data_IF_662077827604
#
_entry.id   IF_662077827604
#
_cell.length_a   1.000
_cell.length_b   1.000
_cell.length_c   1.000
_cell.angle_alpha   90.00
_cell.angle_beta   90.00
_cell.angle_gamma   90.00
#
_symmetry.space_group_name_H-M   'P 1'
#
loop_
_entity.id
_entity.type
_entity.pdbx_description
1 polymer ?
#
# COMPACT_ATOMS: atom_id res chain seq x y z
N UNK A 1 0.07 -3.41 -71.04
CA UNK A 1 -0.67 -3.93 -70.12
C UNK A 1 -0.51 -4.49 -68.72
N UNK A 2 0.75 -4.64 -68.22
CA UNK A 2 1.53 -5.74 -66.89
C UNK A 2 2.08 -4.38 -66.10
N UNK A 3 1.96 -3.09 -65.75
CA UNK A 3 2.38 -2.33 -65.43
C UNK A 3 1.57 -1.39 -64.02
N UNK A 4 -0.08 -1.59 -64.48
CA UNK A 4 -1.01 -1.02 -64.30
C UNK A 4 -1.30 -1.74 -62.98
N UNK A 5 -1.08 -3.20 -63.05
CA UNK A 5 -1.54 -4.00 -61.97
C UNK A 5 -1.02 -4.16 -60.49
N UNK A 6 0.95 -4.08 -61.12
CA UNK A 6 1.28 -4.15 -59.58
C UNK A 6 1.01 -2.51 -58.83
N UNK A 7 0.65 -1.90 -59.48
CA UNK A 7 0.65 -0.33 -58.45
C UNK A 7 -0.79 -0.14 -57.35
N UNK A 8 -1.55 -1.51 -57.95
CA UNK A 8 -3.05 -1.24 -57.03
C UNK A 8 -2.79 -2.55 -55.68
N UNK A 9 -1.80 -2.95 -55.72
CA UNK A 9 -1.64 -4.67 -55.18
C UNK A 9 -0.77 -3.80 -53.97
N UNK A 10 0.04 -2.66 -54.43
CA UNK A 10 0.95 -1.97 -53.48
C UNK A 10 0.21 -1.04 -52.57
N UNK A 11 -1.23 -0.32 -52.91
CA UNK A 11 -1.94 0.40 -52.38
C UNK A 11 -2.55 -0.17 -51.39
N UNK A 12 -2.96 -1.66 -51.79
CA UNK A 12 -4.10 -2.19 -50.86
C UNK A 12 -3.40 -2.91 -49.50
N UNK A 13 -2.07 -2.53 -50.00
CA UNK A 13 -1.06 -3.88 -48.71
C UNK A 13 -0.93 -2.47 -47.42
N UNK A 14 -0.96 -1.20 -47.73
CA UNK A 14 -0.61 -0.25 -47.11
C UNK A 14 -1.84 0.00 -46.56
N UNK A 15 -3.23 0.12 -46.90
CA UNK A 15 -4.09 0.25 -46.18
C UNK A 15 -4.82 -0.76 -45.03
N UNK A 16 -4.11 -2.41 -44.68
CA UNK A 16 -4.34 -3.41 -44.04
C UNK A 16 -3.09 -2.66 -42.99
N UNK A 17 -2.19 -1.96 -42.96
CA UNK A 17 -1.46 -1.64 -41.82
C UNK A 17 -1.36 -1.25 -40.06
N UNK A 18 -2.53 -0.08 -40.52
CA UNK A 18 -2.88 0.83 -40.24
C UNK A 18 -4.44 0.05 -38.96
N UNK A 19 -4.35 -0.60 -38.53
CA UNK A 19 -5.24 -1.00 -37.28
C UNK A 19 -3.73 -0.56 -36.27
N UNK A 20 -3.93 0.58 -35.53
CA UNK A 20 -3.20 0.54 -34.41
C UNK A 20 -4.24 -0.18 -33.62
N UNK A 21 -3.42 -1.51 -32.50
CA UNK A 21 -3.72 -1.68 -31.34
C UNK A 21 -4.79 -0.51 -31.16
N UNK A 22 -5.75 -0.29 -30.46
CA UNK A 22 -6.60 0.46 -29.81
C UNK A 22 -5.76 -0.37 -28.49
N UNK A 23 -5.24 0.37 -27.58
CA UNK A 23 -5.16 0.00 -26.18
C UNK A 23 -6.13 -0.28 -25.77
N UNK A 24 -6.93 -1.79 -24.96
CA UNK A 24 -8.00 -1.75 -24.83
C UNK A 24 -8.23 -1.01 -23.10
N UNK A 25 -8.89 0.02 -23.33
CA UNK A 25 -8.62 0.70 -22.01
C UNK A 25 -9.91 -0.35 -21.43
N UNK A 26 -9.34 0.16 -19.85
CA UNK A 26 -10.41 0.23 -18.70
C UNK A 26 -11.78 0.29 -18.44
N UNK A 27 -12.55 -0.77 -18.69
CA UNK A 27 -13.78 -0.52 -18.72
C UNK A 27 -14.37 0.62 -17.55
N UNK A 28 -15.64 1.53 -17.93
CA UNK A 28 -15.92 2.57 -17.06
C UNK A 28 -15.95 1.94 -15.58
N UNK A 29 -16.67 0.86 -15.30
CA UNK A 29 -17.43 0.57 -14.51
C UNK A 29 -16.27 0.02 -13.62
N UNK A 30 -14.86 -0.37 -14.15
CA UNK A 30 -14.04 -0.17 -12.90
C UNK A 30 -13.27 0.47 -12.70
N UNK A 31 -13.20 2.01 -13.63
CA UNK A 31 -12.76 3.16 -13.47
C UNK A 31 -13.63 3.80 -11.78
N UNK A 32 -15.22 3.37 -12.39
CA UNK A 32 -15.95 4.16 -11.24
C UNK A 32 -15.80 3.21 -9.92
N UNK A 33 -15.53 2.05 -10.11
CA UNK A 33 -15.41 1.48 -8.74
C UNK A 33 -14.28 1.74 -8.41
N UNK A 34 -13.10 1.79 -8.70
CA UNK A 34 -11.96 2.31 -7.87
C UNK A 34 -11.98 3.93 -7.84
N UNK A 35 -12.39 4.91 -8.29
CA UNK A 35 -13.02 6.06 -7.76
C UNK A 35 -13.38 6.27 -6.50
N UNK A 36 -14.82 5.16 -6.69
CA UNK A 36 -15.41 5.40 -5.14
C UNK A 36 -14.68 4.74 -3.93
N UNK A 37 -13.54 3.68 -4.09
CA UNK A 37 -12.53 3.15 -3.60
C UNK A 37 -11.30 4.48 -2.95
N UNK A 38 -11.06 5.58 -4.43
CA UNK A 38 -10.37 6.48 -3.78
C UNK A 38 -11.15 7.92 -3.20
N UNK A 39 -12.26 8.25 -3.06
CA UNK A 39 -12.83 9.09 -2.59
C UNK A 39 -12.66 9.96 -1.23
N UNK A 40 -13.13 11.14 -1.93
CA UNK A 40 -12.59 11.76 -0.16
C UNK A 40 -11.36 12.46 -1.14
N UNK A 41 -10.85 13.20 0.10
CA UNK A 41 -9.59 14.24 0.12
C UNK A 41 -8.42 13.82 0.70
N UNK A 42 -7.35 14.13 -0.03
CA UNK A 42 -6.14 13.91 0.36
C UNK A 42 -5.12 14.52 0.62
N UNK A 43 -4.55 14.59 1.58
CA UNK A 43 -3.28 15.61 2.30
C UNK A 43 -2.35 15.15 2.03
N UNK A 44 -1.12 16.02 1.49
CA UNK A 44 0.30 15.82 1.64
C UNK A 44 0.89 16.06 3.52
N UNK A 45 2.10 16.10 3.41
CA UNK A 45 2.83 16.01 4.73
C UNK A 45 2.39 17.47 5.41
N UNK A 46 2.16 18.19 5.13
CA UNK A 46 1.76 19.77 5.54
C UNK A 46 0.28 20.22 6.05
N UNK A 47 -0.66 18.64 5.45
CA UNK A 47 -1.60 19.13 5.61
C UNK A 47 -2.41 19.74 5.16
N UNK A 48 -1.65 20.41 3.52
CA UNK A 48 -2.87 20.83 2.76
C UNK A 48 -3.36 19.94 1.81
N UNK A 49 -4.96 20.31 1.37
CA UNK A 49 -5.43 19.09 0.93
C UNK A 49 -4.94 19.53 -0.92
N UNK A 50 -4.40 18.25 -1.26
CA UNK A 50 -4.09 18.12 -2.87
C UNK A 50 -5.24 17.61 -3.70
N UNK A 51 -5.65 17.06 -3.66
CA UNK A 51 -6.39 15.84 -4.08
C UNK A 51 -7.99 15.87 -3.69
N UNK A 52 -8.70 15.73 -4.13
CA UNK A 52 -9.73 16.04 -3.87
C UNK A 52 -10.79 14.76 -5.09
N UNK A 53 -11.31 13.44 -4.40
CA UNK A 53 -12.13 12.47 -5.53
C UNK A 53 -13.96 12.10 -4.81
N UNK A 54 -14.14 12.68 -5.83
CA UNK A 54 -16.07 13.10 -5.48
C UNK A 54 -16.59 12.87 -7.16
N UNK A 55 -17.41 11.35 -6.90
CA UNK A 55 -18.09 10.81 -8.05
C UNK A 55 -17.18 10.27 -9.16
N UNK A 56 -17.61 10.65 -9.95
CA UNK A 56 -16.73 11.21 -11.15
C UNK A 56 -15.66 12.09 -12.18
N UNK A 57 -15.31 12.47 -10.21
CA UNK A 57 -14.27 13.90 -11.04
C UNK A 57 -13.10 13.87 -9.68
N UNK A 58 -11.90 14.41 -10.37
CA UNK A 58 -10.70 14.52 -9.64
C UNK A 58 -10.39 15.74 -9.30
N UNK A 59 -10.56 16.59 -8.28
CA UNK A 59 -10.31 18.02 -8.34
C UNK A 59 -10.96 18.80 -8.54
N UNK A 60 -12.48 18.36 -9.17
CA UNK A 60 -13.43 18.99 -9.90
C UNK A 60 -13.72 18.37 -11.38
N UNK A 61 -12.47 17.98 -11.71
CA UNK A 61 -12.25 17.86 -12.97
C UNK A 61 -13.06 16.27 -13.58
N UNK A 62 -13.73 16.43 -15.15
CA UNK A 62 -14.35 14.88 -15.11
C UNK A 62 -13.40 14.01 -15.59
N UNK A 63 -13.59 12.47 -14.68
CA UNK A 63 -12.90 11.42 -15.52
C UNK A 63 -12.99 11.07 -16.74
N UNK A 64 -12.75 10.78 -17.64
CA UNK A 64 -13.03 10.19 -18.90
C UNK A 64 -12.25 8.66 -19.12
N UNK A 65 -12.02 8.67 -18.57
CA UNK A 65 -11.34 7.03 -18.74
C UNK A 65 -10.21 6.83 -17.86
N UNK A 66 -9.75 5.82 -17.92
CA UNK A 66 -8.19 5.19 -17.33
C UNK A 66 -7.61 4.03 -17.90
N UNK A 67 -6.61 3.94 -18.05
CA UNK A 67 -5.51 3.16 -18.62
C UNK A 67 -4.00 2.22 -17.76
N UNK A 68 -3.67 1.42 -17.75
CA UNK A 68 -2.74 0.53 -17.09
C UNK A 68 -2.88 0.16 -15.56
N UNK A 69 -4.01 -0.37 -15.75
CA UNK A 69 -4.55 -0.51 -14.39
C UNK A 69 -3.37 -1.71 -13.83
N UNK A 70 -3.46 -1.50 -13.17
CA UNK A 70 -2.37 -2.61 -12.20
C UNK A 70 -3.10 -2.61 -10.27
N UNK A 71 -4.25 -3.77 -10.23
CA UNK A 71 -4.94 -4.20 -9.06
C UNK A 71 -4.86 -5.36 -8.68
N UNK A 72 -4.78 -4.92 -7.55
CA UNK A 72 -4.36 -6.32 -6.25
C UNK A 72 -5.70 -6.03 -5.14
N UNK A 73 -5.33 -6.82 -4.00
CA UNK A 73 -6.79 -6.79 -3.24
C UNK A 73 -6.55 -5.37 -2.39
N UNK A 74 -5.48 -4.86 -2.11
CA UNK A 74 -5.21 -3.78 -0.96
C UNK A 74 -4.44 -2.88 -2.04
N UNK A 75 -3.82 -2.94 -2.94
CA UNK A 75 -2.65 -2.36 -3.39
C UNK A 75 -2.72 -1.89 -5.16
N UNK A 76 -2.63 -0.89 -6.16
CA UNK A 76 -2.59 -1.22 -6.84
C UNK A 76 -2.19 0.45 -7.62
N UNK A 77 -2.61 0.59 -9.15
CA UNK A 77 -2.10 1.87 -9.82
C UNK A 77 -3.04 1.82 -11.49
N UNK A 78 -3.66 3.30 -10.86
CA UNK A 78 -4.49 3.35 -12.74
C UNK A 78 -3.61 5.06 -13.05
N UNK A 79 -3.85 4.70 -14.17
CA UNK A 79 -3.41 6.35 -14.89
C UNK A 79 -4.95 6.75 -15.43
N UNK A 80 -5.18 7.53 -14.80
CA UNK A 80 -6.62 8.44 -15.02
C UNK A 80 -6.41 9.19 -16.20
N UNK A 81 -7.71 9.81 -17.07
CA UNK A 81 -7.67 10.37 -18.08
C UNK A 81 -8.45 11.48 -17.58
N UNK A 82 -8.29 12.19 -17.50
CA UNK A 82 -8.66 13.76 -16.85
C UNK A 82 -9.46 14.75 -17.55
N UNK A 83 -9.93 15.38 -18.09
CA UNK A 83 -10.55 16.36 -18.91
C UNK A 83 -11.02 17.95 -18.23
N UNK A 84 -9.61 18.70 -18.55
CA UNK A 84 -9.30 19.60 -18.05
C UNK A 84 -10.13 20.80 -19.60
N UNK A 85 -10.08 22.40 -19.31
CA UNK A 85 -10.49 22.95 -20.43
C UNK A 85 -9.55 22.85 -21.58
N UNK A 86 -8.50 23.14 -21.14
CA UNK A 86 -7.00 22.82 -22.21
C UNK A 86 -7.04 21.57 -23.30
N UNK A 87 -7.82 20.56 -22.57
CA UNK A 87 -7.83 19.03 -23.08
C UNK A 87 -8.06 18.02 -21.87
N UNK A 88 -7.82 16.52 -22.77
CA UNK A 88 -7.48 15.42 -21.35
C UNK A 88 -5.82 15.14 -21.30
N UNK A 89 -5.68 15.38 -19.82
CA UNK A 89 -4.76 14.91 -19.30
C UNK A 89 -4.73 13.47 -18.27
N UNK A 90 -3.53 13.05 -18.84
CA UNK A 90 -3.30 11.68 -17.34
C UNK A 90 -2.95 11.94 -16.18
N UNK A 91 -3.01 11.14 -15.15
CA UNK A 91 -3.24 11.22 -14.10
C UNK A 91 -2.95 10.37 -13.48
N UNK A 92 -1.79 9.61 -13.02
CA UNK A 92 -1.87 8.14 -12.48
C UNK A 92 -1.65 8.69 -11.07
N UNK A 93 -2.26 7.42 -10.54
CA UNK A 93 -2.88 7.13 -9.18
C UNK A 93 -2.14 6.04 -8.38
N UNK A 94 -1.32 5.94 -7.79
CA UNK A 94 -0.97 4.26 -6.89
C UNK A 94 -1.73 4.74 -5.48
N UNK A 95 -2.01 3.33 -5.12
CA UNK A 95 -2.75 3.31 -3.50
C UNK A 95 -2.02 2.22 -2.99
N UNK A 96 -2.30 2.25 -1.71
CA UNK A 96 -2.19 1.13 -0.53
C UNK A 96 -3.30 1.54 0.21
N UNK A 97 -3.87 0.44 0.65
CA UNK A 97 -5.64 1.03 0.99
C UNK A 97 -6.34 -0.46 1.40
N UNK A 98 -6.06 -0.85 3.05
CA UNK A 98 -6.50 -1.74 3.60
C UNK A 98 -7.55 -1.28 4.98
N UNK A 99 -8.16 0.03 4.81
CA UNK A 99 -8.99 0.39 5.47
C UNK A 99 -8.87 0.99 6.49
N UNK A 100 -7.57 1.24 7.03
CA UNK A 100 -6.95 1.56 8.24
C UNK A 100 -6.15 2.49 8.01
N UNK A 101 -5.25 2.26 9.09
CA UNK A 101 -4.07 3.89 9.71
C UNK A 101 -3.08 3.94 8.24
N UNK A 102 -2.68 2.70 7.75
CA UNK A 102 -1.47 2.78 7.04
C UNK A 102 -2.05 2.88 5.48
N UNK A 103 -3.50 3.45 5.17
CA UNK A 103 -4.08 3.50 3.79
C UNK A 103 -3.37 5.11 3.26
N UNK A 104 -2.84 5.23 2.14
CA UNK A 104 -2.13 6.36 1.19
C UNK A 104 -2.41 6.12 -0.01
N UNK A 105 -2.10 7.32 -1.25
CA UNK A 105 -2.27 7.04 -2.08
C UNK A 105 -0.94 8.26 -2.80
N UNK A 106 -0.34 7.58 -4.01
CA UNK A 106 0.77 8.59 -4.81
C UNK A 106 -0.09 9.25 -6.15
N UNK A 107 0.42 10.55 -6.61
CA UNK A 107 0.16 11.44 -7.88
C UNK A 107 1.45 11.28 -8.26
N UNK A 108 1.75 10.59 -9.79
CA UNK A 108 2.81 10.07 -10.46
C UNK A 108 3.99 9.85 -9.28
N UNK A 109 3.99 9.01 -9.34
CA UNK A 109 4.73 8.38 -8.40
C UNK A 109 5.99 9.65 -7.27
N UNK A 110 5.02 10.26 -7.06
CA UNK A 110 5.76 11.47 -5.77
C UNK A 110 5.08 11.19 -4.79
N UNK A 111 5.21 12.02 -3.51
CA UNK A 111 4.93 12.21 -1.96
C UNK A 111 3.81 11.15 -2.02
N UNK A 112 3.42 10.53 -0.57
CA UNK A 112 2.23 10.04 -0.56
C UNK A 112 1.28 10.85 -0.20
N UNK A 113 0.39 10.58 -0.33
CA UNK A 113 -0.85 11.26 0.42
C UNK A 113 -2.04 10.59 1.56
N UNK A 114 -2.49 11.43 2.56
CA UNK A 114 -2.73 10.59 3.87
C UNK A 114 -4.22 11.44 3.77
N UNK A 115 -5.79 10.55 4.25
CA UNK A 115 -6.72 10.99 4.48
C UNK A 115 -6.48 12.14 5.75
N UNK A 116 -6.12 11.74 6.44
CA UNK A 116 -5.10 12.77 7.64
C UNK A 116 -4.52 12.41 8.23
N UNK A 117 -3.52 13.35 8.94
CA UNK A 117 -2.03 13.38 9.46
C UNK A 117 -2.07 12.34 10.26
N UNK A 118 -2.99 12.16 10.92
CA UNK A 118 -3.08 12.05 12.24
C UNK A 118 -3.67 10.62 12.00
N UNK A 119 -3.54 9.39 11.67
CA UNK A 119 -4.53 8.49 11.65
C UNK A 119 -5.33 7.68 12.59
N UNK A 120 -6.29 7.76 13.29
CA UNK A 120 -6.71 6.63 14.25
C UNK A 120 -5.32 4.98 13.77
N UNK A 121 -4.98 4.56 15.24
CA UNK A 121 -4.30 3.55 15.47
C UNK A 121 -4.45 2.67 16.37
N UNK A 122 -4.66 1.54 16.75
CA UNK A 122 -5.05 0.29 17.81
C UNK A 122 -3.62 0.61 18.61
N UNK A 123 -2.45 0.44 18.17
CA UNK A 123 -1.16 0.23 18.62
C UNK A 123 -0.48 0.73 18.36
N UNK A 124 0.69 1.21 19.45
CA UNK A 124 1.77 1.69 19.13
C UNK A 124 2.81 1.04 19.63
N UNK A 125 4.71 1.49 19.44
CA UNK A 125 5.77 0.70 20.26
C UNK A 125 6.76 2.17 20.30
N UNK A 126 6.93 2.83 21.33
CA UNK A 126 7.71 4.02 21.84
C UNK A 126 6.94 5.13 20.84
N UNK A 127 5.92 5.20 21.00
CA UNK A 127 4.90 6.13 20.63
C UNK A 127 4.70 6.14 18.69
N UNK A 128 5.46 5.31 17.96
CA UNK A 128 5.37 4.78 16.61
C UNK A 128 4.50 3.68 16.17
N UNK A 129 3.47 4.37 15.25
CA UNK A 129 1.73 3.67 14.73
C UNK A 129 2.10 3.50 13.30
N UNK A 130 1.27 2.99 12.90
CA UNK A 130 1.07 2.57 11.68
C UNK A 130 0.48 3.99 10.99
N UNK A 131 0.45 4.27 9.56
CA UNK A 131 0.73 5.21 9.12
C UNK A 131 1.36 7.03 9.70
N UNK A 132 2.04 7.00 10.50
CA UNK A 132 2.96 7.60 10.60
C UNK A 132 4.31 8.33 9.42
N UNK A 133 4.51 9.22 9.16
CA UNK A 133 5.60 9.45 8.77
C UNK A 133 6.95 9.12 8.94
N UNK A 134 7.72 8.66 8.12
CA UNK A 134 8.94 8.05 8.26
C UNK A 134 10.04 9.01 8.90
N UNK A 135 9.82 10.00 8.92
CA UNK A 135 10.24 11.82 9.04
C UNK A 135 10.05 11.90 10.43
N UNK A 136 8.74 11.66 11.40
CA UNK A 136 8.35 11.52 12.87
C UNK A 136 8.79 10.51 13.38
N UNK A 137 9.01 8.70 12.77
CA UNK A 137 9.73 7.69 13.44
C UNK A 137 11.45 8.29 13.72
N UNK A 138 12.13 9.00 12.73
CA UNK A 138 13.61 9.44 12.78
C UNK A 138 13.69 10.17 14.10
N UNK A 139 12.79 11.38 14.12
CA UNK A 139 12.57 12.19 15.17
C UNK A 139 12.59 11.60 16.65
N UNK A 140 12.26 10.31 16.85
CA UNK A 140 11.66 9.78 18.06
C UNK A 140 12.69 9.09 18.33
N UNK A 141 13.08 7.83 17.09
CA UNK A 141 13.62 6.70 17.43
C UNK A 141 15.21 6.83 16.94
N UNK A 142 15.67 7.66 16.05
CA UNK A 142 16.72 7.97 15.47
C UNK A 142 17.01 7.73 14.22
N UNK A 143 18.06 7.38 13.69
CA UNK A 143 18.18 6.84 12.49
C UNK A 143 18.76 5.06 13.02
N UNK A 144 17.49 4.18 12.04
CA UNK A 144 17.75 2.81 12.11
C UNK A 144 18.77 2.55 11.21
N UNK A 145 18.67 1.34 11.08
CA UNK A 145 19.50 0.28 9.98
C UNK A 145 18.67 0.17 8.82
N UNK A 146 18.77 0.99 7.54
CA UNK A 146 18.13 0.42 6.21
C UNK A 146 18.51 -1.09 6.29
N UNK A 147 17.12 -1.52 5.83
CA UNK A 147 16.86 -3.12 5.49
C UNK A 147 16.16 -2.88 4.07
N UNK A 148 17.32 -3.58 3.10
CA UNK A 148 17.00 -3.96 1.63
C UNK A 148 17.00 -5.50 1.16
N UNK A 149 16.55 -5.67 -0.21
CA UNK A 149 16.95 -7.04 -0.49
C UNK A 149 18.27 -7.48 0.16
N UNK A 150 19.26 -7.20 -0.26
CA UNK A 150 20.75 -7.26 0.26
C UNK A 150 21.30 -7.43 1.55
N UNK A 151 20.53 -6.75 2.59
CA UNK A 151 20.91 -6.38 4.31
C UNK A 151 19.55 -7.15 4.85
N UNK A 152 18.62 -8.02 4.43
CA UNK A 152 17.56 -8.52 5.17
C UNK A 152 17.90 -8.94 7.11
N UNK A 153 17.34 -8.43 7.77
CA UNK A 153 17.02 -8.93 9.16
C UNK A 153 16.11 -10.52 9.23
N UNK A 154 17.02 -11.35 9.94
CA UNK A 154 16.27 -12.45 10.48
C UNK A 154 15.93 -12.56 11.73
N UNK A 155 14.54 -12.88 11.70
CA UNK A 155 14.21 -13.88 13.40
C UNK A 155 13.85 -15.15 12.80
N UNK A 156 14.54 -16.62 13.28
CA UNK A 156 14.49 -17.40 13.00
C UNK A 156 14.23 -17.88 11.54
N UNK A 157 13.59 -18.28 11.09
CA UNK A 157 13.19 -18.82 9.40
C UNK A 157 13.06 -17.70 8.69
N UNK A 158 12.24 -16.86 9.77
CA UNK A 158 11.66 -15.49 8.67
C UNK A 158 12.53 -14.06 8.12
N UNK A 159 12.27 -13.93 6.92
CA UNK A 159 13.01 -12.49 6.97
C UNK A 159 12.17 -11.32 6.63
N UNK A 160 12.93 -10.08 6.93
CA UNK A 160 12.37 -8.71 6.81
C UNK A 160 13.22 -7.76 6.05
N UNK A 161 12.66 -7.31 4.77
CA UNK A 161 13.74 -6.25 4.03
C UNK A 161 12.31 -5.08 3.81
N UNK A 162 13.31 -4.19 3.43
CA UNK A 162 12.54 -2.98 3.74
C UNK A 162 11.78 -2.11 4.84
N UNK A 163 12.32 -1.41 6.00
CA UNK A 163 11.96 -0.91 6.83
C UNK A 163 13.69 -0.66 7.43
N UNK A 164 13.09 0.01 8.71
CA UNK A 164 14.47 0.12 9.91
C UNK A 164 14.21 -0.60 10.72
N UNK A 165 15.43 -1.09 10.95
CA UNK A 165 16.17 -2.06 12.42
C UNK A 165 16.92 -1.37 13.37
N UNK A 166 16.45 -1.25 14.48
CA UNK A 166 17.05 -1.31 15.68
C UNK A 166 17.47 -2.04 16.58
N UNK A 167 18.50 -2.56 16.28
CA UNK A 167 19.29 -4.01 17.03
C UNK A 167 18.88 -3.69 18.62
N UNK A 168 19.38 -2.68 19.15
CA UNK A 168 19.73 -2.63 20.26
C UNK A 168 18.29 -2.33 21.42
N UNK A 169 16.94 -2.34 20.23
CA UNK A 169 15.75 -2.24 20.99
C UNK A 169 15.15 -3.11 20.45
N UNK A 170 15.60 -4.58 19.59
CA UNK A 170 14.93 -4.93 19.00
C UNK A 170 13.65 -5.29 17.81
N UNK A 171 13.39 -4.21 17.22
CA UNK A 171 12.72 -3.60 16.73
C UNK A 171 12.59 -3.30 15.39
N UNK A 172 11.46 -3.83 14.44
CA UNK A 172 11.97 -3.48 13.20
C UNK A 172 10.50 -2.33 12.66
N UNK A 173 11.00 -1.23 12.38
CA UNK A 173 10.23 -0.42 11.78
C UNK A 173 9.79 -0.58 10.13
N UNK A 174 8.51 -1.11 9.87
CA UNK A 174 8.34 -1.52 7.99
C UNK A 174 7.74 -0.38 7.37
N UNK A 175 8.35 0.37 6.79
CA UNK A 175 7.74 1.42 5.84
C UNK A 175 8.04 1.18 4.58
N UNK A 176 6.81 1.83 3.67
CA UNK A 176 6.45 1.82 2.01
C UNK A 176 6.18 3.59 1.65
N UNK A 177 7.02 3.78 0.63
CA UNK A 177 6.36 5.32 0.43
C UNK A 177 6.35 6.64 1.49
N UNK A 178 7.66 6.54 2.64
CA UNK A 178 7.14 7.12 3.59
C UNK A 178 6.77 6.97 4.95
N UNK A 179 5.78 5.77 4.72
CA UNK A 179 4.76 5.74 5.57
C UNK A 179 4.96 4.34 6.24
N UNK A 180 4.78 4.32 7.71
CA UNK A 180 4.65 3.16 8.56
C UNK A 180 3.94 2.49 8.23
N UNK A 181 3.99 1.02 7.72
CA UNK A 181 2.95 0.05 7.51
C UNK A 181 3.33 -0.87 8.22
N UNK A 182 4.34 -1.54 9.25
CA UNK A 182 4.55 -2.82 10.11
C UNK A 182 5.87 -2.16 11.72
N UNK A 183 5.31 -2.87 12.34
CA UNK A 183 6.24 -2.49 13.73
C UNK A 183 5.97 -4.30 14.21
N UNK A 184 7.93 -4.48 14.20
CA UNK A 184 7.77 -5.95 14.48
C UNK A 184 9.10 -5.78 15.63
N UNK A 185 8.24 -6.77 16.93
CA UNK A 185 9.22 -6.87 18.25
C UNK A 185 9.88 -8.21 17.75
N UNK A 186 11.18 -8.03 17.84
CA UNK A 186 11.75 -9.48 17.69
C UNK A 186 11.80 -10.32 19.02
N UNK A 187 12.32 -11.88 19.36
CA UNK A 187 13.16 -11.85 20.37
C UNK A 187 13.85 -11.08 21.08
N UNK A 188 14.07 -11.06 22.68
CA UNK A 188 14.48 -10.61 23.24
C UNK A 188 14.60 -9.17 23.74
N UNK A 189 13.40 -8.43 22.43
CA UNK A 189 13.45 -6.93 22.92
C UNK A 189 12.68 -6.85 24.05
N UNK A 190 12.72 -6.11 25.12
CA UNK A 190 12.23 -5.44 26.21
C UNK A 190 10.70 -4.05 25.76
N UNK A 191 10.77 -4.29 24.46
CA UNK A 191 9.88 -3.24 23.91
C UNK A 191 8.28 -3.97 23.90
N UNK A 192 6.76 -3.21 24.43
CA UNK A 192 5.66 -3.42 24.03
C UNK A 192 5.16 -2.62 23.33
N UNK A 193 3.65 -3.57 23.49
CA UNK A 193 2.72 -2.55 22.61
C UNK A 193 1.89 -1.86 23.54
N UNK A 194 1.86 -0.31 23.28
CA UNK A 194 1.70 0.67 24.11
C UNK A 194 0.62 0.52 24.91
N UNK A 195 -0.67 0.03 23.68
CA UNK A 195 -2.19 -0.09 24.95
C UNK A 195 -1.95 -1.65 25.50
N UNK A 196 -1.91 -2.24 25.15
CA UNK A 196 -1.92 -3.90 25.74
C UNK A 196 -0.74 -4.50 27.01
N UNK A 197 0.47 -3.55 26.91
CA UNK A 197 1.44 -3.51 27.41
C UNK A 197 2.19 -4.85 26.95
N UNK A 198 1.64 -5.85 26.30
CA UNK A 198 2.62 -7.33 25.51
C UNK A 198 4.02 -6.84 24.45
N UNK A 199 4.55 -7.64 24.90
CA UNK A 199 5.79 -7.79 24.04
C UNK A 199 6.37 -8.93 23.38
N UNK A 200 7.30 -9.11 22.84
CA UNK A 200 7.71 -10.50 21.89
C UNK A 200 7.99 -11.40 22.22
N UNK A 201 7.70 -11.73 23.58
CA UNK A 201 7.97 -12.85 24.15
C UNK A 201 6.79 -13.33 25.09
N UNK A 202 5.22 -12.33 24.76
CA UNK A 202 4.20 -12.88 25.41
C UNK A 202 3.42 -13.94 24.12
N UNK A 203 3.19 -14.66 24.47
CA UNK A 203 2.59 -15.65 23.53
C UNK A 203 1.29 -15.55 23.15
N UNK A 204 0.90 -16.25 22.11
CA UNK A 204 -0.41 -15.91 21.35
C UNK A 204 -1.25 -15.85 22.08
N UNK A 205 -1.62 -16.47 22.47
CA UNK A 205 -2.68 -16.94 23.68
C UNK A 205 -3.18 -15.63 24.81
N UNK A 206 -2.28 -15.00 25.05
CA UNK A 206 -2.31 -13.50 25.80
C UNK A 206 -2.86 -12.35 24.70
N UNK A 207 -2.08 -12.30 23.67
CA UNK A 207 -2.86 -11.55 22.52
C UNK A 207 -4.29 -11.71 21.73
N UNK A 208 -4.77 -12.71 21.75
CA UNK A 208 -5.74 -13.50 22.04
C UNK A 208 -6.68 -12.97 22.67
N UNK A 209 -6.83 -12.83 23.88
CA UNK A 209 -7.28 -12.62 25.26
C UNK A 209 -7.39 -11.29 25.07
N UNK A 210 -6.47 -10.36 25.37
CA UNK A 210 -6.17 -8.87 24.90
C UNK A 210 -6.82 -7.99 23.97
N UNK A 211 -7.42 -8.61 22.90
CA UNK A 211 -7.66 -7.97 21.59
C UNK A 211 -9.23 -8.84 21.30
N UNK A 212 -9.43 -9.69 21.85
CA UNK A 212 -10.49 -10.76 21.78
C UNK A 212 -10.35 -11.45 20.32
N UNK A 213 -9.21 -11.34 19.79
CA UNK A 213 -9.46 -11.94 18.71
C UNK A 213 -9.86 -13.57 18.45
N UNK A 214 -10.40 -13.67 17.08
CA UNK A 214 -10.58 -14.61 16.33
C UNK A 214 -9.71 -15.04 15.09
N UNK A 215 -9.48 -16.53 15.40
CA UNK A 215 -8.31 -16.79 14.37
C UNK A 215 -8.72 -16.67 12.99
N UNK A 216 -7.93 -16.01 11.93
CA UNK A 216 -8.62 -15.55 10.74
C UNK A 216 -8.02 -17.68 9.97
N UNK A 217 -9.15 -18.14 9.33
CA UNK A 217 -9.12 -19.43 8.98
C UNK A 217 -7.95 -19.39 7.81
N UNK A 218 -6.79 -20.36 8.14
CA UNK A 218 -6.22 -20.82 6.76
C UNK A 218 -6.24 -20.40 5.70
N UNK A 219 -7.17 -21.14 5.00
CA UNK A 219 -8.14 -20.75 3.81
C UNK A 219 -7.88 -19.25 3.17
N UNK A 220 -7.93 -18.35 4.50
CA UNK A 220 -7.41 -16.77 3.62
C UNK A 220 -6.20 -16.27 3.47
N UNK A 221 -5.15 -17.26 4.09
CA UNK A 221 -3.86 -17.07 4.61
C UNK A 221 -2.43 -16.98 3.41
N UNK A 222 -3.30 -17.83 1.94
CA UNK A 222 -2.21 -17.84 0.87
C UNK A 222 -1.00 -18.57 0.95
N UNK A 223 -1.08 -19.98 1.84
CA UNK A 223 0.07 -20.67 1.87
C UNK A 223 0.62 -19.98 2.67
N UNK A 224 0.53 -19.04 3.48
CA UNK A 224 1.57 -18.27 4.65
C UNK A 224 1.07 -18.94 5.90
N UNK A 225 2.03 -19.72 6.28
CA UNK A 225 1.94 -20.47 7.87
C UNK A 225 2.23 -19.52 8.88
N UNK A 226 1.73 -18.41 8.68
CA UNK A 226 2.11 -16.97 10.00
C UNK A 226 0.71 -17.52 10.72
N UNK A 227 0.51 -17.46 12.25
CA UNK A 227 -0.88 -17.08 12.17
C UNK A 227 -1.41 -15.51 12.54
N UNK A 228 -2.35 -15.18 12.12
CA UNK A 228 -3.11 -14.01 11.20
C UNK A 228 -4.21 -13.26 11.92
N UNK A 229 -4.20 -11.99 12.52
CA UNK A 229 -5.52 -11.91 13.13
C UNK A 229 -5.49 -10.67 12.71
N UNK A 230 -7.23 -9.70 12.14
CA UNK A 230 -7.46 -8.27 12.42
C UNK A 230 -7.81 -8.22 13.71
N UNK A 231 -7.72 -6.99 14.23
CA UNK A 231 -7.58 -6.63 15.23
C UNK A 231 -8.80 -5.32 15.18
N UNK A 232 -8.56 -4.40 13.98
CA UNK A 232 -9.69 -3.46 13.87
C UNK A 232 -9.46 -3.25 12.41
N UNK A 233 -9.93 -2.48 11.16
CA UNK A 233 -10.00 -2.52 10.28
C UNK A 233 -8.43 -2.09 9.61
N UNK A 234 -7.88 -2.59 8.42
CA UNK A 234 -6.14 -2.86 8.47
C UNK A 234 -5.74 -2.56 9.43
N UNK A 235 -5.94 -3.19 10.82
CA UNK A 235 -4.66 -3.27 11.68
C UNK A 235 -5.00 -4.60 11.73
N UNK A 236 -3.50 -5.59 11.60
CA UNK A 236 -3.21 -6.98 12.14
C UNK A 236 -2.00 -7.36 13.03
N UNK A 237 -2.66 -8.29 13.90
CA UNK A 237 -1.28 -9.21 14.93
C UNK A 237 -0.88 -10.03 13.69
N UNK A 238 0.57 -10.62 13.27
CA UNK A 238 1.05 -11.75 12.61
C UNK A 238 2.15 -12.19 13.82
N UNK A 239 2.04 -13.44 13.45
CA UNK A 239 3.12 -13.96 15.08
C UNK A 239 4.02 -15.12 13.97
N UNK A 240 5.06 -14.97 13.92
CA UNK A 240 6.22 -15.54 13.63
C UNK A 240 6.61 -17.13 13.96
N UNK A 241 6.66 -18.10 12.89
CA UNK A 241 7.05 -19.38 13.30
C UNK A 241 7.57 -19.75 14.86
N UNK A 242 7.19 -20.22 15.43
CA UNK A 242 7.68 -20.71 16.60
C UNK A 242 8.20 -19.40 17.80
N UNK A 243 7.09 -18.33 17.59
CA UNK A 243 7.93 -17.21 18.34
C UNK A 243 8.43 -16.15 18.08
N UNK A 244 9.27 -16.39 16.53
CA UNK A 244 10.29 -15.79 16.47
C UNK A 244 10.01 -14.32 15.95
N UNK A 245 8.91 -13.74 16.24
CA UNK A 245 8.71 -12.36 16.41
C UNK A 245 6.97 -12.41 16.73
N UNK A 246 6.78 -11.11 17.05
CA UNK A 246 5.47 -10.91 16.78
C UNK A 246 5.23 -9.15 15.85
N UNK A 247 4.59 -9.20 15.02
CA UNK A 247 4.78 -7.95 13.60
C UNK A 247 3.08 -7.35 13.68
N UNK A 248 2.98 -6.32 14.05
CA UNK A 248 1.76 -5.36 13.88
C UNK A 248 1.73 -4.48 12.87
N UNK A 249 0.81 -4.98 11.89
CA UNK A 249 0.69 -4.07 10.63
C UNK A 249 -0.15 -3.77 9.96
N UNK A 250 -0.15 -2.64 9.05
CA UNK A 250 -1.42 -2.27 8.13
C UNK A 250 -1.84 -3.35 6.91
N UNK A 251 -0.63 -4.24 6.69
CA UNK A 251 -1.00 -5.25 5.54
C UNK A 251 -0.59 -6.74 5.91
N UNK A 252 -1.65 -7.34 5.67
CA UNK A 252 -2.17 -8.86 5.86
C UNK A 252 -0.56 -9.97 5.49
N UNK A 253 0.18 -8.88 4.82
CA UNK A 253 1.39 -10.45 4.24
C UNK A 253 2.39 -9.94 4.17
#
# INVERSE_FOLDING_TARGET
MKRFALFILCALVLLVSGQSEAAMGISPDSVHRILERLAGTWYDEEGRAVLTIEGNTINGCEVVGGDRLANGPGSGSLDFSIREAAGTRTLRIGWLLFGGPGDYIRLNDGEALQRTLNPACSESVEDVRLGMRTRAVRERLGVGQELSRENVCRAGDDTFAYGWHYPGKGLIVLHKDGIVTGLVLLPGSKLYFGRSGLGANDGRAAYARAYKMSEIPEERTYNNPLAFYEIAPGEFFLFGKNGSYVRFSAVAY
#
